data_IF_845350704883
#
_entry.id   IF_845350704883
#
_cell.length_a   1.000
_cell.length_b   1.000
_cell.length_c   1.000
_cell.angle_alpha   90.00
_cell.angle_beta   90.00
_cell.angle_gamma   90.00
#
_symmetry.space_group_name_H-M   'P 1'
#
loop_
_entity.id
_entity.type
_entity.pdbx_description
1 polymer ?
#
# COMPACT_ATOMS: atom_id res chain seq x y z
N UNK A 1 19.93 2.14 -1.45
CA UNK A 1 20.03 0.59 -1.41
C UNK A 1 18.75 0.37 -0.93
N UNK A 2 17.64 -0.57 -2.20
CA UNK A 2 16.59 -1.27 -0.78
C UNK A 2 16.38 -1.69 0.08
N UNK A 3 15.57 -1.01 0.87
CA UNK A 3 14.66 -1.98 1.87
C UNK A 3 13.46 -2.48 2.14
N UNK A 4 13.63 -3.61 1.92
CA UNK A 4 11.37 -4.15 1.93
C UNK A 4 11.48 -4.83 3.36
N UNK A 5 10.18 -4.47 3.70
CA UNK A 5 9.89 -4.63 4.71
C UNK A 5 8.13 -5.02 5.21
N UNK A 6 7.68 -6.26 5.94
CA UNK A 6 6.29 -6.44 5.84
C UNK A 6 5.71 -5.29 6.55
N UNK A 7 4.35 -5.01 5.64
CA UNK A 7 3.35 -4.46 6.12
C UNK A 7 1.91 -4.29 6.20
N UNK A 8 1.25 -4.01 6.78
CA UNK A 8 -0.16 -4.71 6.71
C UNK A 8 -0.89 -3.68 6.31
N UNK A 9 -1.96 -3.48 4.97
CA UNK A 9 -2.31 -2.53 4.33
C UNK A 9 -4.27 -2.77 4.42
N UNK A 10 -4.95 -1.80 4.63
CA UNK A 10 -6.18 -1.67 4.98
C UNK A 10 -6.57 -1.52 3.67
N UNK A 11 -7.69 -2.68 3.58
CA UNK A 11 -8.52 -2.52 2.01
C UNK A 11 -10.30 -2.07 2.43
N UNK A 12 -10.76 -1.56 1.43
CA UNK A 12 -11.89 -1.02 1.26
C UNK A 12 -12.40 -1.00 -0.22
N UNK A 13 -13.94 -1.44 -0.11
CA UNK A 13 -14.59 -1.36 -1.32
C UNK A 13 -15.73 -0.91 -1.01
N UNK A 14 -16.38 -0.36 -1.78
CA UNK A 14 -17.79 0.03 -2.20
C UNK A 14 -18.23 0.30 -3.00
N UNK A 15 -19.28 0.66 -3.43
CA UNK A 15 -19.94 1.03 -4.48
C UNK A 15 -19.37 3.07 -4.81
N UNK A 16 -19.06 3.25 -5.63
CA UNK A 16 -18.61 4.36 -5.96
C UNK A 16 -19.77 5.42 -6.12
N UNK A 17 -18.83 6.66 -5.22
CA UNK A 17 -19.42 8.11 -5.24
C UNK A 17 -18.51 9.11 -4.64
N UNK A 18 -19.47 10.02 -5.64
CA UNK A 18 -18.88 11.90 -4.89
C UNK A 18 -18.34 11.22 -3.80
N UNK A 19 -17.60 12.01 -3.15
CA UNK A 19 -16.69 12.23 -1.75
C UNK A 19 -16.64 11.29 -0.58
N UNK A 20 -16.34 10.27 -1.20
CA UNK A 20 -15.77 8.74 -0.62
C UNK A 20 -14.77 9.09 -0.33
N UNK A 21 -13.33 9.72 -0.92
CA UNK A 21 -11.93 10.33 -0.32
C UNK A 21 -12.27 11.16 0.89
N UNK A 22 -13.23 11.65 0.79
CA UNK A 22 -13.41 13.07 1.95
C UNK A 22 -13.29 12.14 2.97
N UNK A 23 -14.63 11.62 3.32
CA UNK A 23 -15.30 10.52 4.14
C UNK A 23 -14.48 10.00 4.76
N UNK A 24 -13.41 9.32 4.01
CA UNK A 24 -12.65 8.07 4.52
C UNK A 24 -11.50 8.79 5.39
N UNK A 25 -10.69 9.94 4.79
CA UNK A 25 -9.59 10.81 5.50
C UNK A 25 -10.65 11.64 6.48
N UNK A 26 -11.55 11.88 6.41
CA UNK A 26 -12.50 12.60 7.98
C UNK A 26 -12.26 11.54 8.94
N UNK A 27 -12.90 10.69 8.59
CA UNK A 27 -12.64 9.52 9.78
C UNK A 27 -11.81 9.16 10.14
N UNK A 28 -11.01 8.47 9.34
CA UNK A 28 -9.30 8.65 9.93
C UNK A 28 -8.69 9.81 10.65
N UNK A 29 -8.55 11.04 10.25
CA UNK A 29 -8.18 12.55 11.06
C UNK A 29 -8.77 12.45 12.16
N UNK A 30 -10.21 12.48 12.36
CA UNK A 30 -10.61 12.57 13.61
C UNK A 30 -10.14 11.05 14.52
N UNK A 31 -9.53 10.34 14.53
CA UNK A 31 -9.30 9.20 15.05
C UNK A 31 -7.85 9.16 15.16
N UNK A 32 -7.30 10.70 15.47
CA UNK A 32 -5.84 10.89 15.05
C UNK A 32 -4.68 10.17 14.54
N UNK A 33 -5.30 9.20 13.29
CA UNK A 33 -4.49 8.52 12.60
C UNK A 33 -3.85 9.13 11.42
N UNK A 34 -2.48 8.76 11.19
CA UNK A 34 -2.05 9.36 10.23
C UNK A 34 -1.79 8.47 8.82
N UNK A 35 -2.15 8.68 7.55
CA UNK A 35 -2.35 8.03 6.34
C UNK A 35 -0.92 8.31 5.55
N UNK A 36 0.08 6.71 6.21
CA UNK A 36 1.30 7.11 5.11
C UNK A 36 1.56 6.52 4.21
N UNK A 37 0.26 5.78 3.53
CA UNK A 37 0.18 5.27 1.88
C UNK A 37 -1.26 5.10 1.80
N UNK A 38 -1.26 5.83 0.44
CA UNK A 38 -2.75 5.44 0.44
C UNK A 38 -2.87 5.16 -1.51
N UNK A 39 -3.65 4.34 -1.77
CA UNK A 39 -3.88 3.90 -3.20
C UNK A 39 -5.15 3.82 -3.35
N UNK A 40 -5.90 4.70 -4.22
CA UNK A 40 -7.50 4.72 -4.31
C UNK A 40 -8.20 5.03 -5.62
N UNK A 41 -8.81 4.22 -6.15
CA UNK A 41 -9.27 4.15 -7.32
C UNK A 41 -10.66 3.43 -8.03
N UNK A 42 -11.50 3.67 -8.97
CA UNK A 42 -12.41 3.40 -9.19
C UNK A 42 -12.70 2.09 -10.48
N UNK A 43 -13.18 1.14 -10.30
CA UNK A 43 -13.05 0.28 -11.46
C UNK A 43 -14.64 0.09 -11.70
N UNK A 44 -15.31 0.37 -12.99
CA UNK A 44 -16.78 0.54 -13.19
C UNK A 44 -17.27 1.08 -11.83
N UNK A 45 -18.43 0.33 -11.43
CA UNK A 45 -19.09 1.19 -9.89
C UNK A 45 -18.23 1.18 -8.81
N UNK A 46 -17.54 0.44 -8.66
CA UNK A 46 -16.86 0.20 -7.25
C UNK A 46 -15.65 0.96 -7.18
N UNK A 47 -15.54 1.72 -5.69
CA UNK A 47 -14.24 2.69 -5.47
C UNK A 47 -13.38 1.56 -4.40
N UNK A 48 -12.39 1.29 -4.46
CA UNK A 48 -11.39 0.93 -3.97
C UNK A 48 -10.28 1.73 -2.98
N UNK A 49 -10.09 1.45 -1.84
CA UNK A 49 -9.18 2.33 -0.88
C UNK A 49 -8.45 1.46 -0.53
N UNK A 50 -6.61 1.61 -0.76
CA UNK A 50 -5.86 0.25 0.17
C UNK A 50 -5.22 1.96 0.85
N UNK A 51 -4.76 1.77 2.15
CA UNK A 51 -4.75 2.29 3.01
C UNK A 51 -3.27 1.61 3.94
N UNK A 52 -2.06 2.51 4.29
CA UNK A 52 -1.12 1.93 5.59
C UNK A 52 -0.95 3.21 6.43
N UNK A 53 -1.27 2.96 7.36
CA UNK A 53 -1.83 3.75 8.70
C UNK A 53 -0.84 4.19 9.62
N UNK A 54 -0.63 4.85 10.44
CA UNK A 54 -0.03 4.60 11.85
C UNK A 54 -0.23 3.81 12.80
N UNK A 55 -1.97 3.43 12.42
CA UNK A 55 -2.40 2.72 13.11
C UNK A 55 -3.36 2.37 12.87
N UNK A 56 -3.58 1.26 12.05
CA UNK A 56 -4.42 -0.04 11.62
C UNK A 56 -5.66 -0.31 12.45
N UNK A 57 -5.55 -0.65 13.93
CA UNK A 57 -6.82 -0.67 14.48
C UNK A 57 -7.50 0.09 14.62
N UNK A 58 -6.90 1.58 15.06
CA UNK A 58 -7.83 2.64 15.58
C UNK A 58 -8.58 2.85 13.86
N UNK A 59 -7.92 3.23 13.03
CA UNK A 59 -8.02 3.51 11.19
C UNK A 59 -9.47 2.42 11.17
N UNK A 60 -9.47 1.14 11.76
CA UNK A 60 -10.81 0.14 11.36
C UNK A 60 -11.71 0.81 11.74
N UNK A 61 -11.82 0.96 13.31
CA UNK A 61 -12.88 1.38 14.21
C UNK A 61 -13.58 2.82 13.82
N UNK A 62 -12.15 3.80 13.64
CA UNK A 62 -12.97 5.19 12.62
C UNK A 62 -14.06 4.64 11.24
N UNK A 63 -13.48 3.88 10.59
CA UNK A 63 -14.01 3.43 9.79
C UNK A 63 -15.62 2.45 9.84
N UNK A 64 -15.46 1.67 10.41
CA UNK A 64 -16.23 0.79 10.85
C UNK A 64 -17.81 1.07 10.66
N UNK A 65 -18.31 2.62 11.51
CA UNK A 65 -19.47 3.00 11.31
C UNK A 65 -19.96 3.61 10.15
N UNK A 66 -18.67 3.68 8.94
CA UNK A 66 -19.41 4.34 7.69
C UNK A 66 -20.16 2.93 6.99
N UNK A 67 -19.71 1.40 7.36
CA UNK A 67 -20.78 0.41 6.90
C UNK A 67 -20.04 -0.27 5.92
N UNK A 68 -18.22 0.57 5.63
CA UNK A 68 -17.73 -0.13 4.11
C UNK A 68 -17.12 -1.58 4.84
N UNK A 69 -17.07 -2.57 3.96
CA UNK A 69 -16.45 -4.10 4.00
C UNK A 69 -14.66 -3.61 4.00
N UNK A 70 -14.27 -4.16 5.13
CA UNK A 70 -12.77 -3.72 5.66
C UNK A 70 -12.22 -4.97 5.85
N UNK A 71 -11.05 -5.02 4.73
CA UNK A 71 -9.80 -6.18 4.98
C UNK A 71 -8.34 -5.59 5.22
N UNK A 72 -7.77 -6.51 5.92
CA UNK A 72 -6.78 -6.52 6.17
C UNK A 72 -5.69 -7.52 5.39
N UNK A 73 -4.46 -6.98 4.70
CA UNK A 73 -3.76 -8.10 3.96
C UNK A 73 -2.34 -7.50 3.97
N UNK A 74 -1.79 -8.39 4.02
CA UNK A 74 0.09 -8.34 4.07
C UNK A 74 0.64 -7.82 2.48
N UNK A 75 1.34 -6.88 2.95
CA UNK A 75 2.00 -6.07 1.52
C UNK A 75 3.35 -6.29 1.97
N UNK A 76 4.34 -5.50 0.38
CA UNK A 76 5.42 -5.23 1.28
C UNK A 76 5.69 -3.78 0.83
N UNK A 77 6.80 -2.88 1.69
CA UNK A 77 6.96 -1.77 1.65
C UNK A 77 8.37 -1.87 1.29
N UNK A 78 8.97 -1.22 0.29
CA UNK A 78 10.31 -1.11 -0.19
C UNK A 78 10.47 0.21 -0.23
N UNK A 79 11.96 0.73 0.56
CA UNK A 79 12.13 2.17 0.59
C UNK A 79 13.34 2.27 -0.79
N UNK A 80 13.60 2.95 -1.33
CA UNK A 80 14.98 2.95 -2.57
C UNK A 80 15.49 4.58 -2.53
N UNK A 81 16.61 4.79 -3.13
CA UNK A 81 16.63 6.02 -3.44
C UNK A 81 15.94 6.65 -5.09
N UNK A 82 16.11 7.60 -4.61
CA UNK A 82 15.23 8.29 -6.11
C UNK A 82 15.67 8.66 -7.03
N UNK A 83 16.49 8.00 -7.52
CA UNK A 83 17.35 7.35 -8.45
C UNK A 83 17.07 6.90 -9.66
N UNK A 84 17.18 7.33 -11.19
CA UNK A 84 17.21 6.30 -12.76
C UNK A 84 17.38 5.21 -12.31
N UNK A 85 16.79 4.20 -12.69
CA UNK A 85 17.41 2.30 -12.28
C UNK A 85 17.40 1.74 -10.62
N UNK A 86 16.26 2.65 -10.35
CA UNK A 86 16.70 1.88 -8.59
C UNK A 86 15.89 0.70 -8.32
N UNK A 87 14.30 1.23 -9.18
CA UNK A 87 13.14 0.49 -9.50
C UNK A 87 13.51 -0.67 -9.99
N UNK A 88 14.06 -0.58 -10.64
CA UNK A 88 14.24 -1.88 -12.38
C UNK A 88 14.92 -2.66 -11.38
N UNK A 89 15.86 -2.70 -9.95
CA UNK A 89 16.85 -2.93 -9.86
C UNK A 89 15.89 -4.26 -9.11
N UNK A 90 14.63 -3.35 -7.96
CA UNK A 90 13.60 -4.30 -7.00
C UNK A 90 13.20 -5.04 -8.36
N UNK A 91 12.15 -4.50 -9.38
CA UNK A 91 11.82 -5.53 -10.11
C UNK A 91 12.49 -6.75 -10.93
N UNK A 92 13.58 -6.65 -11.50
CA UNK A 92 14.76 -7.37 -11.69
C UNK A 92 14.77 -8.59 -10.81
N UNK A 93 14.87 -8.11 -9.53
CA UNK A 93 15.13 -9.20 -8.52
C UNK A 93 14.02 -10.21 -8.43
N UNK A 94 12.77 -9.58 -8.31
CA UNK A 94 11.17 -10.13 -8.18
C UNK A 94 11.21 -11.00 -9.15
N UNK A 95 11.63 -10.83 -10.33
CA UNK A 95 10.83 -11.45 -11.92
C UNK A 95 12.15 -12.76 -11.55
N UNK A 96 13.47 -12.33 -11.55
CA UNK A 96 14.61 -13.40 -11.11
C UNK A 96 14.28 -14.45 -10.79
N UNK A 97 13.85 -14.02 -9.42
CA UNK A 97 12.84 -15.03 -8.71
C UNK A 97 11.72 -15.63 -8.73
N UNK A 98 11.29 -15.80 -10.27
CA UNK A 98 9.91 -16.17 -10.94
C UNK A 98 8.70 -15.87 -9.72
N UNK A 99 8.95 -14.47 -8.90
CA UNK A 99 7.78 -14.15 -8.00
C UNK A 99 6.71 -13.16 -8.92
N UNK A 100 4.99 -13.50 -9.18
CA UNK A 100 4.50 -12.69 -10.09
C UNK A 100 3.97 -11.39 -8.66
N UNK A 101 3.78 -10.00 -9.39
CA UNK A 101 3.15 -9.03 -9.34
C UNK A 101 1.56 -8.83 -9.09
N UNK A 102 1.05 -8.66 -8.10
CA UNK A 102 -0.24 -8.88 -8.25
C UNK A 102 -0.68 -7.35 -8.54
N UNK A 103 0.28 -6.19 -7.58
CA UNK A 103 -0.17 -4.83 -8.08
C UNK A 103 1.26 -4.75 -7.08
N UNK A 104 1.38 -2.89 -7.43
CA UNK A 104 2.13 -2.04 -7.00
C UNK A 104 2.03 -1.01 -7.15
N UNK A 105 2.37 -0.03 -6.20
CA UNK A 105 2.44 1.59 -6.45
C UNK A 105 3.20 2.07 -5.78
N UNK A 106 3.85 3.54 -6.48
CA UNK A 106 5.35 3.95 -5.57
C UNK A 106 4.88 5.99 -5.55
N UNK A 107 5.84 5.92 -5.01
CA UNK A 107 5.92 7.71 -5.02
C UNK A 107 7.35 7.88 -4.37
N UNK A 108 7.43 9.37 -5.04
CA UNK A 108 8.85 10.03 -4.42
C UNK A 108 8.33 11.23 -3.61
N UNK A 109 9.61 11.67 -2.88
CA UNK A 109 9.49 12.94 -1.80
C UNK A 109 11.01 12.74 -1.53
N UNK A 110 11.44 14.55 -2.28
CA UNK A 110 12.94 14.28 -2.38
C UNK A 110 13.72 13.22 -2.80
N UNK A 111 15.03 13.13 -2.26
CA UNK A 111 15.65 11.53 -2.49
C UNK A 111 15.33 10.57 -2.16
N UNK A 112 14.22 10.72 -2.04
CA UNK A 112 13.48 9.02 -1.53
C UNK A 112 12.33 8.28 -2.29
N UNK A 113 12.27 7.49 -3.04
CA UNK A 113 10.90 6.34 -2.99
C UNK A 113 10.37 5.44 -2.21
N UNK A 114 9.02 5.43 -1.82
CA UNK A 114 8.33 4.88 -1.33
C UNK A 114 7.68 3.66 -2.20
N UNK A 115 7.64 2.36 -2.43
CA UNK A 115 6.96 1.51 -3.02
C UNK A 115 6.08 0.33 -2.39
N UNK A 116 5.36 0.34 -2.70
CA UNK A 116 4.16 -0.86 -2.02
C UNK A 116 3.83 -2.13 -3.37
N UNK A 117 4.15 -3.28 -2.90
CA UNK A 117 4.17 -4.58 -3.42
C UNK A 117 3.16 -5.47 -2.71
N UNK A 118 2.59 -5.69 -4.09
CA UNK A 118 1.57 -7.29 -3.42
C UNK A 118 1.98 -8.64 -4.63
N UNK A 119 2.65 -9.51 -3.99
CA UNK A 119 3.41 -10.38 -4.97
C UNK A 119 2.38 -11.52 -4.33
N UNK A 120 3.08 -12.92 -5.15
CA UNK A 120 2.27 -14.48 -5.12
C UNK A 120 3.12 -14.59 -3.82
N UNK A 121 4.62 -13.99 -3.24
CA UNK A 121 5.07 -14.85 -2.43
C UNK A 121 5.78 -13.67 -1.48
N UNK A 122 5.62 -12.84 -0.98
CA UNK A 122 5.57 -11.73 -0.36
C UNK A 122 7.17 -11.94 0.61
N UNK A 123 6.87 -13.14 1.33
CA UNK A 123 8.41 -13.39 2.36
C UNK A 123 9.40 -13.41 1.63
N UNK A 124 9.40 -14.63 0.55
CA UNK A 124 10.34 -15.01 -0.48
C UNK A 124 11.23 -13.31 -1.40
N UNK A 125 9.84 -12.68 -1.73
CA UNK A 125 10.29 -11.45 -2.00
C UNK A 125 11.34 -10.43 -1.19
N UNK A 126 10.70 -10.53 0.11
CA UNK A 126 11.29 -9.47 0.75
C UNK A 126 12.59 -10.04 1.34
N UNK A 127 12.87 -11.55 1.17
CA UNK A 127 14.21 -11.67 0.99
C UNK A 127 15.12 -11.82 -0.57
N UNK A 128 14.60 -11.38 -0.82
CA UNK A 128 15.49 -11.36 -2.63
C UNK A 128 15.56 -9.78 -2.44
N UNK A 129 14.89 -9.12 -2.63
CA UNK A 129 14.91 -7.38 -2.40
C UNK A 129 15.91 -6.70 -1.69
N UNK A 130 15.90 -7.61 -0.40
CA UNK A 130 17.17 -7.25 0.94
C UNK A 130 18.04 -7.66 0.58
N UNK A 131 18.33 -8.84 -0.23
CA UNK A 131 19.83 -9.53 -0.46
C UNK A 131 20.64 -8.38 -1.57
N UNK A 132 21.98 -8.30 -0.84
CA UNK A 132 22.90 -7.34 -1.64
C UNK A 132 23.51 -7.93 -3.15
#
# INVERSE_FOLDING_TARGET
>A
MAKARKVTEIRLSMPNRVGLLSEITTAVAKAKVNINAICAYALENTAFFNLITSSNAKAKKALAPLGFGVEEKDVIQVELPNKPGELQKVAKKIADAGIDIDFMYATTAGGKAACVFKTADDQRAIKVVNKK
#
